data_IF_922408062571
#
_entry.id   IF_922408062571
#
_cell.length_a   1.000
_cell.length_b   1.000
_cell.length_c   1.000
_cell.angle_alpha   90.00
_cell.angle_beta   90.00
_cell.angle_gamma   90.00
#
_symmetry.space_group_name_H-M   'P 1'
#
loop_
_entity.id
_entity.type
_entity.pdbx_description
1 polymer ?
#
# COMPACT_ATOMS: atom_id res chain seq x y z
N UNK A 1 14.41 1.90 -7.53
CA UNK A 1 14.16 0.97 -6.85
C UNK A 1 14.94 1.12 -5.96
N UNK A 2 13.73 0.21 -4.54
CA UNK A 2 14.47 0.83 -3.19
C UNK A 2 15.61 -0.09 -2.87
N UNK A 3 16.49 0.08 -1.96
CA UNK A 3 17.95 -0.74 -1.67
C UNK A 3 17.31 -2.32 -1.62
N UNK A 4 17.72 -3.54 -1.54
CA UNK A 4 17.81 -4.80 -0.72
C UNK A 4 18.13 -4.53 0.57
N UNK A 5 16.77 -5.70 1.03
CA UNK A 5 16.36 -5.90 2.70
C UNK A 5 18.05 -6.01 3.21
N UNK A 6 17.93 -5.57 4.90
CA UNK A 6 19.19 -6.46 5.57
C UNK A 6 18.72 -6.80 6.60
N UNK A 7 19.35 -7.43 7.59
CA UNK A 7 18.82 -8.18 8.88
C UNK A 7 18.73 -6.09 9.73
N UNK A 8 19.23 -5.55 9.31
CA UNK A 8 19.13 -4.42 9.91
C UNK A 8 18.00 -3.28 10.14
N UNK A 9 16.94 -3.96 8.99
CA UNK A 9 15.83 -3.14 8.44
C UNK A 9 14.59 -4.15 8.82
N UNK A 10 14.89 -4.89 10.05
CA UNK A 10 13.80 -5.51 10.49
C UNK A 10 13.61 -4.99 11.44
N UNK A 11 12.83 -4.63 12.57
CA UNK A 11 11.96 -3.98 13.55
C UNK A 11 10.87 -4.87 14.23
N UNK A 12 10.24 -4.47 15.24
CA UNK A 12 9.40 -4.75 16.18
C UNK A 12 8.53 -4.16 17.48
N UNK A 13 7.42 -4.46 17.52
CA UNK A 13 7.49 -3.67 18.60
C UNK A 13 7.64 -3.48 19.96
N UNK A 14 8.83 -4.86 20.01
CA UNK A 14 9.35 -4.90 21.18
C UNK A 14 10.49 -5.39 20.70
N UNK A 15 11.65 -5.26 21.52
CA UNK A 15 12.83 -6.50 21.87
C UNK A 15 12.93 -7.41 20.96
N UNK A 16 11.78 -8.44 21.92
CA UNK A 16 11.67 -9.91 21.39
C UNK A 16 11.30 -10.08 19.97
N UNK A 17 9.80 -8.71 20.14
CA UNK A 17 9.25 -8.94 18.56
C UNK A 17 9.95 -8.92 17.17
N UNK A 18 11.44 -8.09 17.46
CA UNK A 18 12.14 -7.63 16.82
C UNK A 18 13.32 -8.69 16.57
N UNK A 19 13.86 -9.04 17.80
CA UNK A 19 14.81 -10.59 17.11
C UNK A 19 13.79 -11.90 16.98
N UNK A 20 12.72 -11.77 16.88
CA UNK A 20 11.85 -12.74 15.93
C UNK A 20 11.91 -12.45 14.45
N UNK A 21 11.72 -11.50 14.14
CA UNK A 21 11.44 -11.10 13.05
C UNK A 21 13.19 -11.19 12.28
N UNK A 22 13.89 -11.00 13.28
CA UNK A 22 15.08 -11.07 12.83
C UNK A 22 15.48 -12.57 12.42
N UNK A 23 15.15 -13.62 13.38
CA UNK A 23 15.22 -14.73 13.05
C UNK A 23 14.59 -15.36 11.43
N UNK A 24 13.14 -14.83 11.58
CA UNK A 24 12.48 -15.09 10.62
C UNK A 24 13.02 -14.86 9.17
N UNK A 25 13.85 -13.56 9.03
CA UNK A 25 14.55 -12.73 7.84
C UNK A 25 16.08 -13.54 7.57
N UNK A 26 16.33 -14.35 8.63
CA UNK A 26 17.13 -15.41 8.71
C UNK A 26 17.24 -16.36 8.43
N UNK A 27 15.99 -17.25 8.23
CA UNK A 27 15.36 -18.56 8.22
C UNK A 27 14.38 -18.24 6.47
N UNK A 28 14.99 -17.36 6.54
CA UNK A 28 14.02 -17.23 4.88
C UNK A 28 15.12 -17.25 3.45
N UNK A 29 15.03 -17.61 2.32
CA UNK A 29 16.01 -17.26 1.69
C UNK A 29 15.96 -15.39 1.31
N UNK A 30 16.98 -14.93 1.01
CA UNK A 30 16.95 -13.65 0.36
C UNK A 30 18.40 -12.89 -0.58
N UNK A 31 18.19 -13.22 -1.66
CA UNK A 31 19.17 -12.64 -2.12
C UNK A 31 19.25 -11.57 -2.94
N UNK A 32 17.96 -10.48 -2.57
CA UNK A 32 17.80 -9.47 -2.92
C UNK A 32 16.81 -9.63 -4.22
N UNK A 33 16.16 -8.38 -4.90
CA UNK A 33 15.53 -8.56 -5.98
C UNK A 33 15.39 -9.79 -6.92
N UNK A 34 14.38 -9.89 -6.71
CA UNK A 34 14.26 -11.32 -8.20
C UNK A 34 14.52 -12.90 -7.36
N UNK A 35 14.83 -12.67 -5.93
CA UNK A 35 14.51 -14.01 -5.13
C UNK A 35 13.91 -15.06 -5.48
N UNK A 36 13.95 -16.04 -6.19
CA UNK A 36 12.72 -16.72 -6.68
C UNK A 36 12.38 -17.44 -5.82
N UNK A 37 10.80 -17.67 -5.73
CA UNK A 37 10.14 -18.56 -4.54
C UNK A 37 10.67 -19.87 -3.94
N UNK A 38 10.56 -20.25 -2.94
CA UNK A 38 11.18 -21.32 -2.94
C UNK A 38 10.30 -22.45 -1.39
N UNK A 39 11.21 -23.68 -1.15
CA UNK A 39 9.77 -24.79 -0.41
C UNK A 39 10.40 -24.20 1.21
N UNK A 40 11.14 -23.30 0.86
CA UNK A 40 11.55 -22.81 2.52
C UNK A 40 10.84 -21.33 2.84
N UNK A 41 10.74 -20.62 1.73
CA UNK A 41 10.15 -19.78 1.88
C UNK A 41 11.01 -18.61 1.32
N UNK A 42 10.92 -17.49 0.86
CA UNK A 42 11.79 -16.34 -0.02
C UNK A 42 10.78 -15.04 0.32
N UNK A 43 11.47 -14.31 0.57
CA UNK A 43 11.24 -12.73 1.11
C UNK A 43 11.57 -11.71 -0.39
N UNK A 44 10.42 -11.19 -0.46
CA UNK A 44 10.01 -10.83 -2.32
C UNK A 44 10.04 -9.26 -1.87
N UNK A 45 10.85 -8.67 -1.75
CA UNK A 45 11.24 -6.90 -1.84
C UNK A 45 11.37 -5.52 -2.52
N UNK A 46 10.68 -4.99 -3.63
CA UNK A 46 9.53 -5.11 -3.45
C UNK A 46 8.37 -6.17 -3.30
N UNK A 47 7.34 -6.06 -2.53
CA UNK A 47 6.46 -6.98 -2.07
C UNK A 47 5.42 -6.92 -3.21
N UNK A 48 4.89 -8.43 -3.44
CA UNK A 48 3.85 -8.87 -4.63
C UNK A 48 2.83 -7.61 -5.03
N UNK A 49 2.48 -7.03 -3.78
CA UNK A 49 1.81 -5.51 -4.28
C UNK A 49 2.12 -4.61 -5.20
N UNK A 50 3.31 -4.34 -5.06
CA UNK A 50 4.04 -3.92 -5.86
C UNK A 50 4.80 -2.59 -4.90
N UNK A 51 5.22 -1.50 -5.87
CA UNK A 51 5.40 -0.40 -5.59
C UNK A 51 4.66 0.67 -5.99
N UNK A 52 4.53 0.96 -7.00
CA UNK A 52 3.30 1.12 -7.84
C UNK A 52 2.75 0.07 -9.01
N UNK A 53 1.43 -0.02 -8.79
CA UNK A 53 0.52 -1.33 -9.58
C UNK A 53 -0.81 -0.47 -9.67
N UNK A 54 -2.11 -1.15 -9.77
CA UNK A 54 -3.81 -1.10 -10.21
C UNK A 54 -3.18 0.37 -10.60
N UNK A 55 -3.34 0.85 -9.19
CA UNK A 55 -3.45 2.92 -9.17
C UNK A 55 -2.41 3.44 -9.85
N UNK A 56 -1.58 2.79 -10.49
CA UNK A 56 -1.05 3.86 -11.73
C UNK A 56 -0.44 4.61 -10.52
N UNK A 57 -0.43 6.48 -11.65
CA UNK A 57 0.55 7.21 -10.90
C UNK A 57 -0.35 8.45 -11.91
N UNK A 58 -0.62 10.11 -11.45
CA UNK A 58 -1.33 11.21 -11.77
C UNK A 58 0.24 12.02 -12.01
N UNK A 59 -0.10 12.26 -13.82
CA UNK A 59 0.38 13.43 -14.26
C UNK A 59 -0.46 14.84 -14.40
N UNK A 60 0.13 15.82 -13.72
CA UNK A 60 0.18 17.42 -14.46
C UNK A 60 0.90 17.49 -15.28
N UNK A 61 0.70 17.92 -16.63
CA UNK A 61 1.14 18.17 -17.77
C UNK A 61 1.88 19.34 -18.10
N UNK A 62 1.43 20.45 -17.45
CA UNK A 62 1.77 21.64 -17.15
C UNK A 62 2.52 22.21 -16.61
N UNK A 63 2.64 21.09 -15.20
CA UNK A 63 3.94 21.61 -13.89
C UNK A 63 5.10 20.34 -14.20
N UNK A 64 4.89 19.41 -15.86
CA UNK A 64 5.79 18.82 -15.64
C UNK A 64 5.73 17.69 -14.63
N UNK A 65 4.96 17.74 -13.36
CA UNK A 65 5.27 16.98 -12.65
C UNK A 65 4.38 15.35 -12.37
N UNK A 66 4.59 14.29 -11.93
CA UNK A 66 3.90 13.52 -11.40
C UNK A 66 3.92 12.98 -10.26
N UNK A 67 3.06 12.95 -9.39
CA UNK A 67 2.21 12.34 -8.60
C UNK A 67 1.76 10.73 -8.29
N UNK A 68 2.62 10.37 -6.85
CA UNK A 68 2.19 8.88 -6.78
C UNK A 68 2.22 8.41 -5.36
N UNK A 69 1.74 7.45 -5.14
CA UNK A 69 1.40 6.05 -3.95
C UNK A 69 2.08 5.28 -3.65
N UNK A 70 3.52 5.46 -3.33
CA UNK A 70 4.32 4.28 -3.35
C UNK A 70 4.07 3.60 -2.10
N UNK A 71 4.10 1.92 -2.12
CA UNK A 71 4.21 1.10 -1.52
C UNK A 71 5.73 0.54 -1.37
N UNK A 72 6.32 0.05 0.03
CA UNK A 72 7.73 -0.60 0.00
C UNK A 72 6.91 -1.49 1.38
N UNK A 73 6.22 -2.77 1.40
CA UNK A 73 5.77 -3.73 1.59
C UNK A 73 6.79 -5.69 1.50
N UNK A 74 7.38 -5.72 2.36
CA UNK A 74 8.01 -7.31 2.09
C UNK A 74 7.00 -8.27 2.21
N UNK A 75 7.26 -9.04 1.15
CA UNK A 75 6.27 -10.47 1.36
C UNK A 75 7.04 -11.89 1.40
N UNK A 76 6.61 -12.85 1.92
CA UNK A 76 7.09 -14.13 2.00
C UNK A 76 6.61 -14.79 0.73
N UNK A 77 7.25 -15.56 -0.03
CA UNK A 77 6.54 -16.47 -1.18
C UNK A 77 7.22 -17.86 -0.90
N UNK A 78 6.25 -18.48 -0.88
CA UNK A 78 6.81 -19.80 -0.25
C UNK A 78 6.11 -21.27 -1.13
N UNK A 79 6.56 -21.74 -1.96
CA UNK A 79 6.34 -22.60 -3.13
C UNK A 79 5.93 -24.08 -2.10
N UNK A 80 4.37 -24.82 -2.40
CA UNK A 80 3.39 -25.47 -1.79
C UNK A 80 3.52 -26.27 -2.99
N UNK A 81 3.94 -27.79 -2.45
CA UNK A 81 3.97 -28.92 -3.56
C UNK A 81 2.10 -29.24 -3.61
N UNK A 82 2.00 -29.40 -4.98
CA UNK A 82 0.63 -29.76 -5.23
C UNK A 82 0.44 -30.61 -4.93
N UNK A 83 0.76 -32.07 -4.50
CA UNK A 83 -0.09 -33.25 -3.42
C UNK A 83 -0.48 -33.00 -2.31
N UNK A 84 -0.12 -31.49 -1.76
CA UNK A 84 -0.77 -31.10 -0.58
C UNK A 84 -1.46 -29.91 -0.26
N UNK A 85 -1.88 -29.92 -2.07
CA UNK A 85 -3.20 -28.40 -2.01
C UNK A 85 -4.44 -29.49 -2.17
N UNK A 86 -4.99 -28.95 -1.50
CA UNK A 86 -6.41 -29.71 -1.73
C UNK A 86 -7.60 -29.07 -2.53
N UNK A 87 -8.63 -29.66 -3.30
CA UNK A 87 -9.38 -29.26 -4.60
C UNK A 87 -10.34 -28.29 -3.44
N UNK A 88 -10.28 -26.82 -4.72
CA UNK A 88 -10.91 -25.95 -4.47
C UNK A 88 -10.32 -24.66 -2.72
N UNK A 89 -9.26 -25.37 -2.62
CA UNK A 89 -8.50 -24.41 -1.57
C UNK A 89 -7.76 -23.21 -2.80
N UNK A 90 -7.73 -21.81 -2.43
CA UNK A 90 -7.20 -20.83 -2.67
C UNK A 90 -7.79 -19.04 -2.49
N UNK A 91 -6.61 -18.82 -2.83
CA UNK A 91 -7.56 -17.00 -2.29
C UNK A 91 -7.43 -16.28 -3.64
N UNK A 92 -8.20 -15.10 -3.72
CA UNK A 92 -8.50 -14.56 -5.11
C UNK A 92 -7.84 -13.30 -4.57
N UNK A 93 -7.09 -13.24 -3.52
CA UNK A 93 -6.38 -12.03 -3.03
C UNK A 93 -4.96 -11.94 -3.11
N UNK A 94 -4.43 -11.06 -2.82
CA UNK A 94 -2.92 -10.66 -2.38
C UNK A 94 -2.20 -11.01 -1.70
N UNK A 95 -3.19 -12.26 -1.08
CA UNK A 95 -2.56 -13.14 0.13
C UNK A 95 -3.33 -14.08 0.18
N UNK A 96 -2.52 -15.36 0.86
CA UNK A 96 -2.87 -16.47 0.97
C UNK A 96 -2.46 -17.82 -0.03
N UNK A 97 -2.92 -19.09 -0.10
CA UNK A 97 -2.65 -19.44 -1.32
C UNK A 97 -3.27 -19.45 -3.02
N UNK A 98 -2.33 -19.66 -3.84
CA UNK A 98 -2.30 -18.89 -4.80
C UNK A 98 -2.18 -20.65 -5.57
N UNK A 99 -3.22 -21.09 -5.81
CA UNK A 99 -3.70 -22.57 -6.75
C UNK A 99 -2.57 -22.92 -7.94
N UNK A 100 -2.08 -21.79 -9.07
CA UNK A 100 -1.64 -21.92 -9.59
C UNK A 100 -1.79 -23.13 -10.54
N UNK A 101 -2.96 -23.71 -11.01
CA UNK A 101 -3.51 -25.19 -11.88
C UNK A 101 -2.54 -25.56 -12.95
N UNK A 102 -1.96 -26.91 -12.76
CA UNK A 102 -1.28 -27.26 -14.11
C UNK A 102 -0.13 -26.99 -13.85
N UNK A 103 0.91 -26.40 -12.89
CA UNK A 103 2.00 -26.25 -12.31
C UNK A 103 2.07 -27.70 -11.36
N UNK A 104 3.28 -27.85 -11.05
CA UNK A 104 4.07 -29.02 -9.72
C UNK A 104 3.66 -28.08 -8.45
N UNK A 105 3.52 -26.78 -8.57
CA UNK A 105 3.70 -26.28 -7.06
C UNK A 105 2.28 -24.59 -7.04
N UNK A 106 1.79 -24.76 -6.01
CA UNK A 106 0.83 -23.60 -5.74
C UNK A 106 1.81 -22.56 -4.79
N UNK A 107 1.51 -21.15 -4.57
CA UNK A 107 2.58 -20.69 -3.78
C UNK A 107 1.97 -19.53 -2.79
N UNK A 108 1.86 -20.17 -1.69
CA UNK A 108 1.10 -19.41 -0.41
C UNK A 108 2.01 -18.10 -0.56
N UNK A 109 1.43 -17.18 -0.32
CA UNK A 109 1.64 -15.39 -0.10
C UNK A 109 1.23 -14.67 1.06
N UNK A 110 2.01 -14.07 1.35
CA UNK A 110 1.75 -13.32 2.58
C UNK A 110 2.93 -12.03 2.83
N UNK A 111 2.73 -11.17 3.57
CA UNK A 111 3.17 -9.88 3.67
C UNK A 111 4.15 -10.49 5.47
N UNK A 112 5.48 -9.93 4.96
CA UNK A 112 6.36 -10.39 6.40
C UNK A 112 6.13 -9.71 8.10
N UNK A 113 4.92 -11.14 7.98
CA UNK A 113 4.79 -9.95 9.59
C UNK A 113 5.33 -10.82 10.64
N UNK A 114 5.45 -10.35 11.87
CA UNK A 114 5.84 -11.06 13.19
C UNK A 114 4.55 -11.43 13.87
N UNK A 115 4.78 -12.39 14.60
CA UNK A 115 3.93 -12.91 15.53
C UNK A 115 2.31 -12.44 15.93
N UNK A 116 3.44 -10.70 15.87
CA UNK A 116 1.65 -9.70 16.53
C UNK A 116 1.13 -9.59 15.54
N UNK A 117 1.54 -10.08 13.84
CA UNK A 117 0.72 -9.57 12.83
C UNK A 117 1.23 -8.22 12.46
N UNK A 118 2.48 -7.63 12.94
CA UNK A 118 3.01 -6.46 12.58
C UNK A 118 3.93 -6.68 11.39
N UNK A 119 4.36 -5.65 10.55
CA UNK A 119 5.44 -5.69 9.35
C UNK A 119 6.33 -5.76 10.44
N UNK A 120 7.50 -6.93 9.74
CA UNK A 120 8.92 -7.37 10.34
C UNK A 120 10.13 -6.14 9.54
N UNK A 121 9.42 -5.55 8.71
CA UNK A 121 10.67 -4.65 7.62
C UNK A 121 10.03 -3.36 8.68
N UNK A 122 11.08 -2.45 8.64
CA UNK A 122 11.00 -1.13 9.33
C UNK A 122 10.29 -0.06 8.67
N UNK A 123 9.04 0.71 8.94
CA UNK A 123 8.61 1.67 8.39
C UNK A 123 9.61 3.23 7.42
N UNK A 124 8.96 3.14 6.51
CA UNK A 124 7.41 3.62 6.04
C UNK A 124 7.28 2.25 4.76
N UNK A 125 5.64 2.13 5.11
CA UNK A 125 4.98 1.35 4.50
C UNK A 125 4.82 1.91 3.30
N UNK A 126 4.12 2.89 3.47
CA UNK A 126 3.52 4.09 2.31
C UNK A 126 3.97 4.80 2.27
N UNK A 127 4.41 5.58 1.32
CA UNK A 127 4.85 7.06 0.94
C UNK A 127 3.46 7.77 -0.18
N UNK A 128 3.42 9.70 0.12
CA UNK A 128 3.54 9.85 -1.34
C UNK A 128 4.72 10.57 -1.82
N UNK A 129 5.10 10.88 -2.85
CA UNK A 129 5.98 11.54 -4.04
C UNK A 129 5.50 12.01 -4.57
N UNK A 130 6.50 13.28 -5.43
CA UNK A 130 6.66 14.39 -6.53
C UNK A 130 7.64 13.68 -7.05
N UNK A 131 7.66 13.66 -8.33
CA UNK A 131 8.56 13.53 -9.54
C UNK A 131 8.57 14.33 -10.18
N UNK A 132 9.46 15.34 -10.60
CA UNK A 132 10.02 15.99 -11.54
C UNK A 132 9.89 15.08 -13.22
N UNK A 133 8.93 15.60 -14.10
CA UNK A 133 9.51 14.63 -15.43
C UNK A 133 10.36 15.45 -15.95
N UNK A 134 10.80 16.48 -16.29
CA UNK A 134 11.90 16.71 -16.86
C UNK A 134 13.11 16.05 -16.71
N UNK A 135 13.52 16.10 -15.48
CA UNK A 135 14.55 15.83 -14.98
C UNK A 135 14.56 13.72 -14.44
N UNK A 136 13.26 13.53 -14.12
CA UNK A 136 13.19 12.07 -13.78
C UNK A 136 13.60 11.99 -11.98
N UNK A 137 13.18 13.21 -11.45
CA UNK A 137 13.86 12.97 -10.37
C UNK A 137 12.52 13.12 -9.54
N UNK A 138 13.33 11.98 -8.04
CA UNK A 138 12.18 12.61 -6.68
C UNK A 138 12.29 14.01 -6.58
N UNK A 139 11.44 14.55 -6.33
CA UNK A 139 11.49 16.18 -5.89
C UNK A 139 11.13 16.40 -4.41
N UNK A 140 10.60 15.76 -3.73
CA UNK A 140 9.95 15.30 -2.32
C UNK A 140 9.06 13.98 -2.27
N UNK A 141 8.95 13.09 -0.77
CA UNK A 141 8.73 12.28 -0.01
C UNK A 141 8.14 12.30 1.04
N UNK A 142 6.84 11.71 1.20
CA UNK A 142 6.45 11.80 2.94
C UNK A 142 5.37 10.75 2.63
N UNK A 143 5.41 10.57 4.57
CA UNK A 143 4.81 9.34 4.29
C UNK A 143 3.46 9.62 4.79
N UNK A 144 2.55 8.43 4.19
CA UNK A 144 1.20 8.52 3.92
C UNK A 144 0.39 7.70 4.93
N UNK A 145 -0.35 8.46 5.39
CA UNK A 145 -1.53 7.43 6.40
C UNK A 145 -0.67 7.24 7.77
N UNK A 146 -1.14 6.75 8.74
CA UNK A 146 -1.67 5.80 10.06
C UNK A 146 -1.63 4.88 10.42
N UNK A 147 -1.20 4.51 11.87
CA UNK A 147 -2.04 3.28 12.19
C UNK A 147 -3.22 3.09 13.07
N UNK A 148 -3.98 4.15 12.10
CA UNK A 148 -5.19 4.32 13.51
C UNK A 148 -5.72 3.55 13.52
N UNK A 149 -6.28 2.66 12.29
CA UNK A 149 -7.57 1.60 12.12
C UNK A 149 -6.64 -0.04 12.29
N UNK A 150 -5.27 0.09 12.25
CA UNK A 150 -5.01 -1.30 12.31
C UNK A 150 -4.34 -1.40 13.50
N UNK A 151 -4.44 -0.68 14.96
CA UNK A 151 -4.22 -1.38 16.09
C UNK A 151 -3.93 -2.47 16.70
N UNK A 152 -3.24 -3.14 17.12
CA UNK A 152 -3.95 -4.13 18.10
C UNK A 152 -4.79 -3.77 18.75
N UNK A 153 -6.09 -4.80 19.72
CA UNK A 153 -7.06 -4.70 20.15
C UNK A 153 -8.37 -3.47 19.76
N UNK A 154 -7.90 -2.77 18.46
CA UNK A 154 -9.11 -1.71 18.16
C UNK A 154 -8.22 -0.31 18.64
N UNK A 155 -7.04 -0.21 19.41
CA UNK A 155 -6.97 0.64 19.84
C UNK A 155 -6.33 1.97 18.66
N UNK A 156 -7.41 2.94 19.13
CA UNK A 156 -7.55 4.14 17.67
C UNK A 156 -6.37 5.48 17.68
N UNK A 157 -4.74 4.56 17.70
CA UNK A 157 -3.54 5.32 17.88
C UNK A 157 -2.95 5.82 16.39
N UNK A 158 -3.02 7.02 15.98
CA UNK A 158 -2.46 7.34 14.55
C UNK A 158 -0.98 7.74 14.64
N UNK A 159 0.14 6.56 14.70
CA UNK A 159 1.42 7.18 14.27
C UNK A 159 1.74 7.11 13.04
N UNK A 160 2.15 8.28 12.64
CA UNK A 160 2.83 8.20 10.93
C UNK A 160 3.67 7.80 10.81
N UNK A 161 3.64 6.42 10.38
CA UNK A 161 4.62 5.24 10.25
C UNK A 161 4.71 5.37 8.70
N UNK A 162 3.89 5.64 8.21
CA UNK A 162 3.26 5.28 6.54
C UNK A 162 2.76 4.27 6.05
N UNK A 163 2.05 3.74 5.60
CA UNK A 163 0.95 2.64 5.76
C UNK A 163 0.53 2.47 4.09
N UNK A 164 0.54 1.19 3.47
CA UNK A 164 0.21 1.52 2.15
C UNK A 164 -0.76 1.51 1.48
N UNK A 165 -1.14 2.07 0.43
CA UNK A 165 -2.19 2.72 0.08
C UNK A 165 -2.34 1.81 -1.39
N UNK A 166 -3.63 1.12 -1.69
CA UNK A 166 -4.41 0.43 -2.68
C UNK A 166 -5.27 1.21 -3.18
N UNK A 167 -4.83 2.06 -4.08
CA UNK A 167 -5.57 2.91 -5.24
C UNK A 167 -5.02 3.94 -5.89
N UNK A 168 -5.32 4.66 -6.83
CA UNK A 168 -4.81 5.51 -7.46
C UNK A 168 -4.59 6.84 -7.59
N UNK A 169 -4.06 7.65 -7.65
CA UNK A 169 -3.99 9.09 -7.37
C UNK A 169 -5.31 9.65 -9.10
N UNK A 170 -5.41 11.11 -8.04
CA UNK A 170 -6.03 12.29 -8.81
C UNK A 170 -5.19 14.10 -8.88
N UNK A 171 -4.88 14.17 -9.92
CA UNK A 171 -4.23 15.23 -10.26
C UNK A 171 -4.99 16.48 -10.49
N UNK A 172 -5.18 17.30 -10.58
CA UNK A 172 -5.76 18.40 -10.80
C UNK A 172 -5.23 19.81 -11.57
N UNK A 173 -5.52 20.82 -12.43
CA UNK A 173 -4.78 21.73 -12.82
C UNK A 173 -4.82 22.45 -11.41
N UNK A 174 -5.17 22.92 -11.02
CA UNK A 174 -5.09 23.65 -9.15
C UNK A 174 -3.58 23.24 -8.75
N UNK A 175 -3.10 22.38 -8.81
CA UNK A 175 -2.23 21.87 -7.95
C UNK A 175 -1.87 21.31 -7.11
N UNK A 176 -3.29 20.82 -6.26
CA UNK A 176 -3.79 19.70 -6.13
C UNK A 176 -3.97 17.82 -5.99
N UNK A 177 -3.13 17.15 -5.60
CA UNK A 177 -3.53 15.65 -5.95
C UNK A 177 -3.93 15.04 -4.57
N UNK A 178 -5.26 14.03 -4.93
CA UNK A 178 -5.89 13.71 -4.54
C UNK A 178 -5.75 12.25 -4.49
N UNK A 179 -5.39 11.41 -3.31
CA UNK A 179 -4.98 10.08 -2.87
C UNK A 179 -6.07 9.62 -2.12
N UNK A 180 -6.81 8.66 -2.01
CA UNK A 180 -7.46 7.49 -1.07
C UNK A 180 -6.59 6.08 -0.59
N UNK A 181 -7.47 5.14 0.25
CA UNK A 181 -7.23 4.11 0.14
C UNK A 181 -6.10 3.53 0.84
N UNK A 182 -5.67 4.06 1.67
CA UNK A 182 -4.57 4.00 2.86
C UNK A 182 -5.40 2.97 4.20
N UNK A 183 -4.97 2.67 4.80
CA UNK A 183 -5.38 1.75 6.19
C UNK A 183 -6.21 2.22 6.61
N UNK A 184 -5.69 3.68 7.10
CA UNK A 184 -6.22 4.64 8.08
C UNK A 184 -7.56 5.64 7.09
N UNK A 185 -8.14 4.96 5.93
CA UNK A 185 -9.62 5.58 5.81
C UNK A 185 -9.78 6.53 5.75
N UNK A 186 -9.05 7.51 5.00
CA UNK A 186 -8.70 8.84 4.61
C UNK A 186 -8.39 9.05 3.04
N UNK A 187 -9.41 10.08 2.15
CA UNK A 187 -8.95 10.79 1.43
C UNK A 187 -8.27 12.13 1.64
N UNK A 188 -7.40 11.85 1.03
CA UNK A 188 -6.16 13.43 1.08
C UNK A 188 -6.05 14.26 -0.18
N UNK A 189 -5.81 15.45 0.12
CA UNK A 189 -5.52 16.74 -0.81
C UNK A 189 -3.82 16.46 -0.56
N UNK A 190 -3.14 16.80 -1.57
CA UNK A 190 -2.32 17.32 -1.48
C UNK A 190 -1.27 18.32 -2.47
N UNK A 191 -0.57 19.23 -2.07
CA UNK A 191 -0.12 20.40 -2.56
C UNK A 191 1.31 19.21 -3.55
N UNK A 192 0.95 19.24 -5.08
CA UNK A 192 1.99 18.56 -6.15
C UNK A 192 3.59 19.26 -5.68
N UNK A 193 3.85 20.29 -5.57
CA UNK A 193 5.12 21.21 -5.52
C UNK A 193 5.70 20.43 -4.25
N UNK A 194 5.23 20.77 -3.27
CA UNK A 194 5.77 20.53 -1.91
C UNK A 194 5.31 19.12 -1.11
N UNK A 195 4.07 18.48 -1.79
CA UNK A 195 3.51 17.25 -0.59
C UNK A 195 2.95 17.26 0.48
N UNK A 196 2.84 18.89 0.96
CA UNK A 196 1.79 19.05 1.82
C UNK A 196 0.54 18.64 1.86
N UNK A 197 0.05 18.20 3.24
CA UNK A 197 -1.20 17.58 3.19
C UNK A 197 -2.09 18.85 3.33
N UNK A 198 -2.68 19.26 2.36
CA UNK A 198 -4.06 20.54 2.77
C UNK A 198 -5.26 20.23 2.59
N UNK A 199 -5.72 19.09 2.70
CA UNK A 199 -7.37 18.51 2.97
C UNK A 199 -6.69 16.85 2.99
N UNK A 200 -8.12 16.78 4.00
CA UNK A 200 -8.01 15.44 4.95
C UNK A 200 -10.00 15.34 5.57
N UNK A 201 -10.50 14.03 4.64
CA UNK A 201 -11.88 13.57 5.09
C UNK A 201 -11.74 12.36 5.38
N UNK A 202 -12.19 11.95 6.52
CA UNK A 202 -12.51 10.43 6.87
C UNK A 202 -13.68 9.57 6.10
N UNK A 203 -13.30 8.57 5.47
CA UNK A 203 -14.16 7.33 4.96
C UNK A 203 -14.53 6.94 5.29
N UNK A 204 -16.18 6.51 5.80
CA UNK A 204 -16.50 5.54 6.40
C UNK A 204 -16.10 3.79 6.30
N UNK A 205 -15.43 3.68 5.30
CA UNK A 205 -14.77 2.49 4.46
C UNK A 205 -13.59 2.99 4.09
N UNK A 206 -12.93 1.72 3.57
CA UNK A 206 -11.83 1.84 2.47
C UNK A 206 -11.81 2.33 1.33
N UNK A 207 -11.27 3.35 0.95
CA UNK A 207 -11.17 3.85 0.00
C UNK A 207 -9.93 3.45 -0.99
N UNK A 208 -10.29 2.51 -1.80
CA UNK A 208 -9.24 1.67 -2.63
C UNK A 208 -10.16 1.64 -3.99
N UNK A 209 -9.64 2.81 -4.24
CA UNK A 209 -10.30 3.03 -5.92
C UNK A 209 -9.77 4.94 -6.10
N UNK A 210 -9.89 4.78 -7.55
CA UNK A 210 -9.12 6.39 -7.99
C UNK A 210 -9.97 7.20 -7.62
N UNK A 211 -9.75 8.03 -6.90
CA UNK A 211 -10.79 9.25 -6.74
C UNK A 211 -11.20 9.52 -8.26
N UNK A 212 -12.25 10.57 -8.15
CA UNK A 212 -12.41 11.35 -9.98
C UNK A 212 -13.02 12.88 -9.08
N UNK A 213 -12.71 13.65 -10.42
CA UNK A 213 -13.32 14.92 -10.39
C UNK A 213 -14.28 15.50 -11.21
N UNK A 214 -15.53 15.90 -11.64
CA UNK A 214 -16.35 16.65 -12.55
C UNK A 214 -17.14 17.77 -12.23
N UNK A 215 -17.31 18.45 -13.35
CA UNK A 215 -18.53 19.91 -13.24
C UNK A 215 -19.83 19.57 -13.28
N UNK A 216 -20.42 19.73 -11.89
CA UNK A 216 -21.79 19.49 -11.64
C UNK A 216 -22.41 20.33 -12.57
N UNK A 217 -24.02 19.80 -12.56
CA UNK A 217 -24.87 20.73 -13.54
C UNK A 217 -25.08 22.18 -12.71
N UNK A 218 -24.71 22.58 -11.22
CA UNK A 218 -24.46 23.64 -10.64
C UNK A 218 -23.55 24.48 -11.17
N UNK A 219 -22.66 23.79 -12.00
CA UNK A 219 -21.38 24.72 -12.14
C UNK A 219 -20.34 24.07 -11.60
N UNK A 220 -20.26 23.80 -10.27
CA UNK A 220 -19.29 23.55 -9.12
C UNK A 220 -18.45 22.34 -9.84
N UNK A 221 -17.24 22.67 -9.14
CA UNK A 221 -16.69 21.14 -9.77
C UNK A 221 -16.58 20.34 -7.91
N UNK A 222 -16.53 18.85 -8.36
CA UNK A 222 -16.81 17.73 -7.06
C UNK A 222 -15.80 16.96 -7.74
N UNK A 223 -15.21 16.06 -6.19
CA UNK A 223 -14.49 15.00 -6.03
C UNK A 223 -14.70 14.28 -5.35
N UNK A 224 -14.96 12.99 -6.35
CA UNK A 224 -15.68 11.68 -5.80
C UNK A 224 -14.47 10.39 -5.51
N UNK A 225 -15.07 9.83 -4.43
CA UNK A 225 -14.61 8.48 -3.87
C UNK A 225 -15.38 7.55 -3.74
N UNK A 226 -14.97 6.40 -4.04
CA UNK A 226 -16.11 5.36 -3.46
C UNK A 226 -15.36 4.26 -2.59
N UNK A 227 -15.84 4.08 -1.44
CA UNK A 227 -15.49 3.70 -0.07
C UNK A 227 -16.12 2.21 0.35
N UNK A 228 -15.38 1.01 -1.00
CA UNK A 228 -15.57 -0.48 -0.72
C UNK A 228 -15.04 -0.78 0.17
N UNK A 229 -13.97 -0.62 0.63
CA UNK A 229 -12.91 -1.84 1.27
C UNK A 229 -12.45 -2.41 0.22
N UNK A 230 -10.99 -2.92 0.94
CA UNK A 230 -10.51 -4.37 0.17
C UNK A 230 -9.82 -4.68 0.66
N UNK A 231 -9.87 -6.31 0.92
CA UNK A 231 -9.76 -7.33 1.29
C UNK A 231 -7.88 -8.00 1.68
N UNK A 232 -7.21 -7.26 0.64
CA UNK A 232 -5.30 -7.35 0.93
C UNK A 232 -4.91 -6.90 2.23
N UNK A 233 -5.76 -5.39 2.56
CA UNK A 233 -5.19 -5.35 3.74
C UNK A 233 -6.02 -5.34 5.15
N UNK A 234 -7.20 -5.93 4.72
CA UNK A 234 -8.04 -5.77 5.68
C UNK A 234 -8.93 -4.68 6.13
N UNK A 235 -8.67 -3.56 5.23
CA UNK A 235 -9.94 -2.42 5.46
C UNK A 235 -11.13 -2.72 5.86
N UNK A 236 -11.22 -2.09 6.23
CA UNK A 236 -13.38 -1.86 6.54
C UNK A 236 -13.90 -1.91 4.91
N UNK A 237 -14.94 -2.90 5.14
CA UNK A 237 -15.60 -3.36 3.80
C UNK A 237 -16.94 -2.11 3.83
N UNK A 238 -17.49 -1.70 2.51
CA UNK A 238 -18.10 -0.79 2.69
C UNK A 238 -18.82 -0.63 1.31
N UNK A 239 -20.24 0.12 1.07
CA UNK A 239 -20.59 0.33 -0.53
C UNK A 239 -21.43 1.92 -0.06
N UNK A 240 -19.98 2.71 -0.53
CA UNK A 240 -20.20 4.34 -0.06
C UNK A 240 -19.77 5.04 -1.28
N UNK A 241 -20.49 6.19 -1.98
CA UNK A 241 -20.17 7.25 -2.79
C UNK A 241 -20.63 8.13 -2.08
N UNK A 242 -18.52 8.88 -2.00
CA UNK A 242 -19.01 10.36 -1.27
C UNK A 242 -18.33 11.80 -2.09
N UNK A 243 -19.09 12.39 -2.47
CA UNK A 243 -19.01 13.54 -3.21
C UNK A 243 -18.38 15.01 -2.11
N UNK A 244 -17.09 15.61 -2.72
CA UNK A 244 -16.72 16.36 -1.95
C UNK A 244 -16.78 17.99 -3.02
N UNK A 245 -17.00 19.24 -2.71
CA UNK A 245 -17.06 20.32 -3.16
C UNK A 245 -16.50 21.36 -2.20
N UNK A 246 -15.95 22.49 -2.94
CA UNK A 246 -16.23 24.02 -1.14
C UNK A 246 -17.45 24.30 -1.64
N UNK A 247 -17.18 25.05 -0.18
CA UNK A 247 -18.57 25.96 0.36
C UNK A 247 -18.53 27.23 -0.93
N UNK A 248 -19.89 27.67 -0.64
CA UNK A 248 -20.87 28.95 -1.28
C UNK A 248 -20.11 30.05 -0.47
#
# INVERSE_FOLDING_TARGET
>A
LPPPLTERDMWGASPFDQMMCRIQFRSLRYEGQYTPPSLEGSIVYPGNVGVMNWGGVAVDPERQALFTGAKYLAFVSTLVPRDQVEEGQGSASEQGLQPNEGAPYAVELGPLLSVLGLPCQAPSWGDVAGIDLQDAEVVWKHRNGTTRDSMPFGLPIGLNVGVPALGGPLTTAGGVSFLSGTLDQYLRGYDITTGEELYKARLPAGGQATPMTYTGADGRQYVVVTAGGHGTFGTKMGDYVIGYALPE
#
